data_IF_232910741286
#
_entry.id   IF_232910741286
#
_cell.length_a   1.000
_cell.length_b   1.000
_cell.length_c   1.000
_cell.angle_alpha   90.00
_cell.angle_beta   90.00
_cell.angle_gamma   90.00
#
_symmetry.space_group_name_H-M   'P 1'
#
loop_
_entity.id
_entity.type
_entity.pdbx_description
1 polymer ?
#
# COMPACT_ATOMS: atom_id res chain seq x y z
N UNK A 1 3.91 7.79 14.50
CA UNK A 1 4.60 9.04 14.27
C UNK A 1 5.75 8.34 12.40
N UNK A 2 5.80 8.65 11.63
CA UNK A 2 7.12 8.14 11.18
C UNK A 2 8.12 9.58 11.10
N UNK A 3 8.99 8.97 11.75
CA UNK A 3 10.41 9.59 11.79
C UNK A 3 10.63 10.43 10.03
N UNK A 4 10.13 11.49 9.14
CA UNK A 4 11.12 11.71 8.16
C UNK A 4 12.31 11.90 8.54
N UNK A 5 12.94 10.33 7.90
CA UNK A 5 14.41 10.36 7.65
C UNK A 5 15.34 11.94 7.08
N UNK A 6 15.22 13.02 7.51
CA UNK A 6 16.03 14.31 7.08
C UNK A 6 16.98 13.51 6.21
N UNK A 7 17.51 13.18 5.61
CA UNK A 7 19.17 12.93 5.42
C UNK A 7 19.50 14.62 5.23
N UNK A 8 20.48 14.41 6.61
CA UNK A 8 21.43 15.47 6.57
C UNK A 8 21.76 16.28 6.05
N UNK A 9 21.50 17.34 5.45
CA UNK A 9 22.03 18.37 4.41
C UNK A 9 23.66 18.01 4.08
N UNK A 10 24.36 17.34 5.09
CA UNK A 10 25.88 17.04 5.17
C UNK A 10 26.30 16.04 4.24
N UNK A 11 25.09 14.61 3.89
CA UNK A 11 25.07 13.63 2.78
C UNK A 11 24.77 14.22 1.47
N UNK A 12 24.66 15.56 1.45
CA UNK A 12 24.18 15.74 -0.09
C UNK A 12 25.47 16.95 -0.36
N UNK A 13 25.76 17.83 0.69
CA UNK A 13 26.73 18.67 -0.13
C UNK A 13 28.17 18.26 0.05
N UNK A 14 28.60 16.84 0.84
CA UNK A 14 29.74 15.96 0.75
C UNK A 14 30.67 15.73 -0.55
N UNK A 15 29.62 15.17 -1.66
CA UNK A 15 30.10 14.52 -2.86
C UNK A 15 30.76 16.34 -3.95
N UNK A 16 29.60 17.17 -3.32
CA UNK A 16 29.49 18.39 -4.15
C UNK A 16 30.77 19.17 -3.54
N UNK A 17 31.49 19.30 -2.61
CA UNK A 17 32.49 19.61 -1.84
C UNK A 17 33.77 18.99 -2.50
N UNK A 18 33.88 17.81 -1.99
CA UNK A 18 34.63 16.46 -2.74
C UNK A 18 35.19 16.48 -4.33
N UNK A 19 34.03 16.82 -4.88
CA UNK A 19 34.07 17.28 -6.73
C UNK A 19 35.16 18.51 -6.63
N UNK A 20 34.69 19.87 -5.89
CA UNK A 20 35.04 20.82 -5.71
C UNK A 20 36.66 21.02 -5.42
N UNK A 21 36.82 20.57 -4.30
CA UNK A 21 37.81 20.52 -3.78
C UNK A 21 38.92 19.59 -4.64
N UNK A 22 38.78 18.60 -5.27
CA UNK A 22 39.15 18.01 -6.58
C UNK A 22 39.57 18.59 -7.30
N UNK A 23 39.12 19.19 -8.46
CA UNK A 23 38.94 20.47 -8.98
C UNK A 23 39.90 21.28 -8.39
N UNK A 24 39.55 22.31 -7.42
CA UNK A 24 40.62 23.61 -7.03
C UNK A 24 42.01 23.07 -6.99
N UNK A 25 42.11 21.77 -6.63
CA UNK A 25 43.74 21.32 -6.06
C UNK A 25 44.56 21.36 -7.22
N UNK A 26 43.05 20.94 -8.53
CA UNK A 26 44.49 21.12 -10.06
C UNK A 26 44.88 22.37 -10.39
N UNK A 27 44.46 23.03 -9.69
CA UNK A 27 44.12 24.86 -10.27
C UNK A 27 45.42 25.56 -9.56
N UNK A 28 45.47 25.15 -8.10
CA UNK A 28 46.54 25.87 -6.85
C UNK A 28 47.88 26.06 -7.37
N UNK A 29 48.22 27.01 -7.83
CA UNK A 29 49.55 27.48 -7.83
C UNK A 29 50.73 27.50 -6.83
N UNK A 30 52.01 27.16 -7.13
CA UNK A 30 52.85 27.12 -5.91
C UNK A 30 53.16 25.75 -4.80
N UNK A 31 52.15 24.98 -5.54
CA UNK A 31 52.08 23.53 -4.87
C UNK A 31 52.69 22.73 -5.77
N UNK A 32 53.97 21.53 -5.33
CA UNK A 32 54.56 20.50 -5.98
C UNK A 32 53.35 19.63 -6.66
N UNK A 33 53.59 19.19 -8.08
CA UNK A 33 52.77 18.44 -8.75
C UNK A 33 52.42 17.07 -7.93
N UNK A 34 52.59 16.33 -7.81
CA UNK A 34 52.54 15.19 -6.84
C UNK A 34 51.73 15.70 -5.78
N UNK A 35 51.51 16.63 -5.02
CA UNK A 35 50.32 16.70 -3.92
C UNK A 35 49.01 17.13 -4.60
N UNK A 36 48.99 17.89 -5.67
CA UNK A 36 47.59 18.30 -6.41
C UNK A 36 47.16 16.60 -7.36
N UNK A 37 48.06 15.87 -7.85
CA UNK A 37 47.37 14.70 -8.57
C UNK A 37 47.06 13.91 -7.32
N UNK A 38 48.03 13.80 -6.53
CA UNK A 38 46.99 13.18 -4.96
C UNK A 38 45.86 13.27 -4.21
N UNK A 39 45.61 14.82 -4.21
CA UNK A 39 44.33 15.23 -3.35
C UNK A 39 43.67 14.86 -4.46
N UNK A 40 43.41 15.93 -5.98
CA UNK A 40 42.82 14.98 -7.00
C UNK A 40 42.59 13.98 -6.71
N UNK A 41 42.88 12.58 -6.97
CA UNK A 41 42.82 11.33 -7.32
C UNK A 41 42.52 10.86 -5.65
N UNK A 42 42.76 11.43 -4.59
CA UNK A 42 41.93 11.07 -3.33
C UNK A 42 40.04 11.90 -3.44
N UNK A 43 40.16 13.23 -4.24
CA UNK A 43 38.67 13.56 -4.34
C UNK A 43 37.88 12.91 -5.10
N UNK A 44 38.50 12.32 -6.24
CA UNK A 44 37.49 11.44 -7.65
C UNK A 44 37.46 10.15 -6.95
N UNK A 45 38.18 9.88 -6.15
CA UNK A 45 37.49 8.28 -5.58
C UNK A 45 36.58 8.15 -4.13
N UNK A 46 36.37 9.50 -3.41
CA UNK A 46 35.49 9.91 -2.79
C UNK A 46 34.22 10.15 -3.80
N UNK A 47 34.18 10.80 -4.46
CA UNK A 47 33.03 10.92 -5.71
C UNK A 47 33.03 9.75 -6.41
N UNK A 48 33.48 8.81 -6.66
CA UNK A 48 33.23 7.36 -7.03
C UNK A 48 32.91 6.40 -6.50
N UNK A 49 33.45 6.77 -5.39
CA UNK A 49 32.86 5.48 -3.59
C UNK A 49 31.67 6.36 -3.60
N UNK A 50 30.92 7.52 -2.82
CA UNK A 50 30.08 7.63 -2.95
C UNK A 50 28.60 7.56 -4.20
N UNK A 51 29.04 7.48 -5.63
CA UNK A 51 28.60 7.10 -6.63
C UNK A 51 28.32 5.30 -7.01
N UNK A 52 29.20 5.00 -6.03
CA UNK A 52 28.85 3.12 -5.42
C UNK A 52 28.09 2.58 -4.76
N UNK A 53 28.21 3.93 -3.69
CA UNK A 53 27.31 3.88 -2.00
C UNK A 53 25.80 4.30 -2.94
N UNK A 54 25.51 5.35 -3.74
CA UNK A 54 24.33 5.37 -4.12
C UNK A 54 23.79 4.51 -5.05
N UNK A 55 24.63 3.41 -5.83
CA UNK A 55 24.21 2.69 -6.92
C UNK A 55 23.68 1.14 -6.54
N UNK A 56 24.46 1.25 -4.88
CA UNK A 56 23.93 0.34 -4.11
C UNK A 56 21.97 -0.06 -3.98
N UNK A 57 21.76 1.73 -4.01
CA UNK A 57 19.94 1.72 -3.68
C UNK A 57 19.21 2.34 -5.33
N UNK A 58 20.00 2.56 -6.51
CA UNK A 58 19.39 2.48 -7.71
C UNK A 58 19.43 1.52 -8.07
N UNK A 59 20.61 0.22 -8.06
CA UNK A 59 20.82 -0.52 -8.57
C UNK A 59 19.89 -1.51 -8.36
N UNK A 60 19.50 -0.94 -6.92
CA UNK A 60 17.97 -2.10 -5.89
C UNK A 60 16.73 -1.52 -7.17
N UNK A 61 16.39 -0.72 -6.83
CA UNK A 61 15.22 0.35 -7.67
C UNK A 61 15.22 -0.64 -9.16
N UNK A 62 16.10 -0.08 -10.06
CA UNK A 62 16.33 -1.06 -11.01
C UNK A 62 16.42 -2.19 -11.30
N UNK A 63 17.20 -3.33 -10.66
CA UNK A 63 16.91 -4.64 -10.40
C UNK A 63 15.89 -4.96 -9.93
N UNK A 64 14.78 -4.20 -9.35
CA UNK A 64 13.01 -4.60 -9.21
C UNK A 64 12.66 -4.03 -10.30
N UNK A 65 12.90 -3.52 -11.18
CA UNK A 65 12.61 -2.52 -12.45
C UNK A 65 12.68 -3.57 -13.58
N UNK A 66 13.69 -4.54 -13.60
CA UNK A 66 14.26 -4.94 -15.22
C UNK A 66 14.32 -6.69 -14.73
N UNK A 67 14.44 -6.93 -13.24
CA UNK A 67 14.13 -8.47 -12.97
C UNK A 67 12.89 -8.42 -12.19
N UNK A 68 12.07 -8.87 -13.36
CA UNK A 68 10.67 -9.25 -13.03
C UNK A 68 10.55 -10.60 -12.36
N UNK A 69 10.97 -10.39 -11.02
CA UNK A 69 10.42 -11.30 -10.11
C UNK A 69 9.16 -12.11 -10.22
N UNK A 70 8.77 -12.99 -10.43
CA UNK A 70 7.46 -13.44 -10.83
C UNK A 70 6.71 -14.16 -9.71
N UNK A 71 5.68 -13.65 -9.71
CA UNK A 71 5.08 -14.73 -8.33
C UNK A 71 5.09 -16.01 -8.97
N UNK A 72 4.95 -16.85 -7.73
CA UNK A 72 4.90 -18.54 -7.88
C UNK A 72 3.51 -18.75 -8.35
N UNK A 73 3.54 -20.04 -9.25
CA UNK A 73 1.90 -20.25 -10.04
C UNK A 73 1.20 -20.70 -8.60
N UNK A 74 1.31 -21.00 -7.65
CA UNK A 74 0.09 -21.07 -6.33
C UNK A 74 -0.07 -19.64 -5.98
N UNK A 75 0.64 -18.42 -6.11
CA UNK A 75 0.42 -17.13 -5.63
C UNK A 75 -0.03 -16.94 -6.81
N UNK A 76 0.17 -17.53 -8.15
CA UNK A 76 -1.10 -16.02 -9.16
C UNK A 76 -1.92 -17.22 -9.27
N UNK A 77 -2.29 -18.27 -9.23
CA UNK A 77 -3.78 -18.96 -8.97
C UNK A 77 -4.32 -18.11 -7.42
N UNK A 78 -4.26 -18.28 -6.35
CA UNK A 78 -4.34 -17.59 -5.04
C UNK A 78 -4.59 -15.96 -5.50
N UNK A 79 -3.93 -15.29 -6.45
CA UNK A 79 -4.52 -13.83 -6.92
C UNK A 79 -5.39 -13.92 -7.46
N UNK A 80 -5.46 -14.43 -8.60
CA UNK A 80 -6.64 -14.66 -9.69
C UNK A 80 -8.06 -14.52 -8.95
N UNK A 81 -8.11 -16.03 -8.31
CA UNK A 81 -9.70 -16.23 -7.53
C UNK A 81 -10.07 -15.23 -6.61
N UNK A 82 -8.95 -14.34 -5.56
CA UNK A 82 -9.23 -13.17 -4.67
C UNK A 82 -9.45 -12.12 -5.49
N UNK A 83 -8.89 -12.08 -6.76
CA UNK A 83 -9.93 -10.85 -7.76
C UNK A 83 -10.71 -11.36 -8.14
N UNK A 84 -11.40 -12.30 -8.38
CA UNK A 84 -12.35 -12.37 -8.93
C UNK A 84 -13.48 -12.49 -7.76
N UNK A 85 -13.03 -12.75 -6.47
CA UNK A 85 -14.02 -12.06 -5.51
C UNK A 85 -14.12 -10.89 -4.39
N UNK A 86 -13.41 -9.94 -5.46
CA UNK A 86 -13.77 -8.92 -5.26
C UNK A 86 -15.11 -8.07 -5.00
N UNK A 87 -15.82 -8.19 -6.62
CA UNK A 87 -16.73 -7.52 -6.80
C UNK A 87 -17.70 -8.18 -5.69
N UNK A 88 -17.68 -9.29 -5.80
CA UNK A 88 -18.73 -9.79 -4.54
C UNK A 88 -18.33 -8.89 -3.06
N UNK A 89 -17.31 -9.09 -2.58
CA UNK A 89 -17.07 -8.17 -1.42
C UNK A 89 -16.96 -6.26 -1.57
N UNK A 90 -17.44 -6.22 -2.71
CA UNK A 90 -17.24 -4.85 -2.77
C UNK A 90 -18.58 -4.42 -3.04
N UNK A 91 -19.37 -5.19 -3.28
CA UNK A 91 -21.15 -5.09 -4.04
C UNK A 91 -22.06 -4.56 -3.13
N UNK A 92 -22.79 -3.75 -3.14
CA UNK A 92 -24.18 -3.39 -2.41
C UNK A 92 -25.21 -3.85 -2.74
N UNK A 93 -25.44 -4.95 -4.09
CA UNK A 93 -26.10 -5.98 -4.33
C UNK A 93 -25.87 -7.84 -3.35
N UNK A 94 -24.54 -7.76 -3.09
CA UNK A 94 -24.13 -8.68 -2.77
C UNK A 94 -24.53 -9.24 -0.66
N UNK A 95 -25.68 -9.65 -0.29
CA UNK A 95 -25.72 -9.83 0.95
C UNK A 95 -25.19 -10.17 1.88
N UNK A 96 -24.20 -10.70 1.60
CA UNK A 96 -22.20 -10.99 2.80
C UNK A 96 -21.14 -9.86 2.58
N UNK A 97 -21.83 -8.72 1.95
CA UNK A 97 -20.86 -7.59 1.98
C UNK A 97 -21.40 -6.56 3.18
N UNK A 98 -20.45 -6.19 3.60
CA UNK A 98 -20.16 -4.81 4.38
C UNK A 98 -21.31 -3.76 3.57
N UNK A 99 -21.21 -3.76 2.35
CA UNK A 99 -21.39 -2.34 1.40
C UNK A 99 -23.65 -2.65 1.29
N UNK A 100 -23.82 -3.90 1.36
CA UNK A 100 -25.38 -4.21 0.96
C UNK A 100 -25.46 -3.85 2.86
N UNK A 101 -25.14 -4.37 3.23
CA UNK A 101 -25.16 -3.65 5.08
C UNK A 101 -25.68 -2.29 5.17
N UNK A 102 -24.64 -1.85 4.58
CA UNK A 102 -25.11 -0.30 4.68
C UNK A 102 -25.94 0.51 3.95
N UNK A 103 -25.70 0.37 2.69
CA UNK A 103 -26.59 0.39 1.46
C UNK A 103 -28.30 0.11 2.07
N UNK A 104 -28.57 -0.79 2.83
CA UNK A 104 -30.06 -1.34 3.05
C UNK A 104 -29.81 -0.88 4.23
N UNK A 105 -29.23 -0.53 5.08
CA UNK A 105 -29.73 0.45 6.36
C UNK A 105 -29.61 1.97 5.68
N UNK A 106 -29.05 2.59 4.80
CA UNK A 106 -28.56 3.39 4.20
C UNK A 106 -30.39 4.45 3.67
N UNK A 107 -30.93 3.14 2.85
CA UNK A 107 -31.63 3.22 2.38
C UNK A 107 -33.37 3.13 3.20
N UNK A 108 -33.37 2.33 4.49
CA UNK A 108 -34.58 1.72 4.91
C UNK A 108 -34.10 3.31 6.46
N UNK A 109 -33.15 3.93 6.75
CA UNK A 109 -32.85 4.68 7.64
C UNK A 109 -32.45 5.84 7.46
N UNK A 110 -32.27 6.54 5.91
CA UNK A 110 -31.85 7.35 5.05
C UNK A 110 -31.72 8.95 6.28
N UNK A 111 -32.73 9.21 7.17
CA UNK A 111 -32.70 10.50 7.79
C UNK A 111 -31.54 10.29 8.86
N UNK A 112 -30.44 9.00 9.25
CA UNK A 112 -29.89 8.57 10.71
C UNK A 112 -28.59 7.99 10.08
N UNK A 113 -27.90 7.33 8.51
CA UNK A 113 -27.32 6.70 8.07
C UNK A 113 -27.40 7.13 6.62
N UNK A 114 -26.07 7.57 5.92
CA UNK A 114 -26.23 7.83 5.01
C UNK A 114 -24.66 7.35 4.28
N UNK A 115 -25.34 6.49 3.11
CA UNK A 115 -23.93 5.48 2.53
C UNK A 115 -23.36 6.68 1.91
N UNK A 116 -21.89 6.69 1.83
CA UNK A 116 -20.79 7.52 1.21
C UNK A 116 -20.53 6.91 -0.61
N UNK A 117 -21.84 6.63 -1.23
CA UNK A 117 -21.01 6.32 -2.76
C UNK A 117 -20.30 6.62 -3.37
N UNK A 118 -19.85 7.77 -2.83
CA UNK A 118 -18.91 8.69 -4.04
C UNK A 118 -17.31 7.82 -3.56
N UNK A 119 -17.39 7.76 -2.74
CA UNK A 119 -15.96 7.07 -1.73
C UNK A 119 -16.14 5.53 -2.13
N UNK A 120 -17.21 5.14 -1.68
CA UNK A 120 -17.48 3.44 -1.75
C UNK A 120 -17.03 3.46 -3.26
N UNK A 121 -17.79 3.85 -4.53
CA UNK A 121 -16.96 3.87 -5.80
C UNK A 121 -16.12 4.22 -6.36
N UNK A 122 -15.27 5.13 -5.68
CA UNK A 122 -13.52 5.49 -5.92
C UNK A 122 -13.15 4.29 -5.65
N UNK A 123 -13.27 3.53 -4.66
CA UNK A 123 -12.22 2.51 -4.32
C UNK A 123 -12.45 0.87 -4.88
N UNK A 124 -13.79 0.99 -5.68
CA UNK A 124 -14.38 -0.25 -6.50
C UNK A 124 -13.47 0.18 -7.89
N UNK A 125 -13.89 1.47 -8.46
CA UNK A 125 -13.11 1.49 -9.59
C UNK A 125 -11.50 1.52 -9.13
N UNK A 126 -10.65 1.91 -8.58
CA UNK A 126 -9.57 1.31 -8.16
C UNK A 126 -8.88 -0.24 -8.27
N UNK A 127 -9.74 -0.57 -7.38
CA UNK A 127 -9.89 -2.43 -7.77
C UNK A 127 -9.86 -2.80 -8.68
N UNK A 128 -10.71 -2.48 -9.76
CA UNK A 128 -11.36 -2.77 -10.59
C UNK A 128 -10.17 -2.53 -12.16
N UNK A 129 -9.56 -1.23 -12.13
CA UNK A 129 -8.19 -0.98 -12.94
C UNK A 129 -7.17 -1.76 -12.50
N UNK A 130 -7.10 -1.82 -11.06
CA UNK A 130 -6.19 -2.72 -10.95
C UNK A 130 -6.29 -4.14 -11.19
N UNK A 131 -7.24 -4.89 -11.09
CA UNK A 131 -7.40 -5.96 -11.33
C UNK A 131 -7.58 -6.27 -12.99
N UNK A 132 -7.75 -5.80 -14.11
CA UNK A 132 -7.38 -5.33 -15.43
C UNK A 132 -5.76 -5.46 -15.23
N UNK A 133 -5.30 -4.37 -14.85
CA UNK A 133 -3.61 -4.30 -15.61
C UNK A 133 -2.96 -5.44 -14.79
N UNK A 134 -3.64 -6.01 -13.66
CA UNK A 134 -2.85 -7.33 -13.40
C UNK A 134 -3.11 -8.48 -14.04
N UNK A 135 -3.83 -8.44 -15.04
CA UNK A 135 -4.42 -9.51 -16.02
C UNK A 135 -3.56 -9.17 -17.37
N UNK A 136 -3.02 -8.05 -17.40
CA UNK A 136 -1.87 -7.75 -18.41
C UNK A 136 -0.49 -8.02 -18.46
N UNK A 137 -0.12 -9.03 -19.94
CA UNK A 137 1.49 -9.89 -18.91
C UNK A 137 2.29 -8.43 -19.06
N UNK A 138 2.26 -7.42 -19.42
CA UNK A 138 3.13 -6.16 -20.30
C UNK A 138 3.35 -5.63 -19.30
N UNK A 139 2.42 -5.22 -17.91
CA UNK A 139 2.46 -4.67 -16.36
C UNK A 139 3.84 -5.63 -15.18
N UNK A 140 3.97 -4.94 -14.93
CA UNK A 140 4.59 -4.99 -13.58
C UNK A 140 4.17 -5.28 -12.32
N UNK A 141 3.56 -7.07 -11.81
CA UNK A 141 2.46 -7.53 -11.07
C UNK A 141 3.08 -7.38 -9.66
N UNK A 142 4.22 -7.09 -9.61
CA UNK A 142 4.63 -6.69 -8.28
C UNK A 142 3.90 -5.28 -7.73
N UNK A 143 4.73 -4.11 -8.42
CA UNK A 143 4.89 -2.85 -8.79
C UNK A 143 2.98 -2.32 -8.15
N UNK A 144 2.10 -3.60 -8.83
CA UNK A 144 0.69 -3.29 -8.81
C UNK A 144 0.63 -4.03 -7.75
N UNK A 145 1.13 -5.29 -7.19
CA UNK A 145 0.35 -5.74 -5.82
C UNK A 145 0.32 -4.45 -4.58
N UNK A 146 1.60 -4.00 -4.61
CA UNK A 146 1.61 -2.87 -3.45
C UNK A 146 0.48 -1.79 -3.82
N UNK A 147 0.20 -0.91 -4.82
CA UNK A 147 -0.92 -0.50 -5.22
C UNK A 147 -2.29 -1.26 -4.79
N UNK A 148 -1.89 -2.40 -4.79
CA UNK A 148 -3.51 -3.68 -4.54
C UNK A 148 -3.35 -3.25 -3.27
N UNK A 149 -2.90 -3.78 -2.08
CA UNK A 149 -2.71 -4.34 -0.65
C UNK A 149 -3.09 -2.67 -0.26
N UNK A 150 -2.81 -1.56 -0.62
CA UNK A 150 -2.87 -0.26 -0.39
C UNK A 150 -4.77 -0.04 -0.74
N UNK A 151 -5.21 -0.77 -1.91
CA UNK A 151 -6.73 -0.38 -2.18
C UNK A 151 -7.30 -1.34 -1.27
N UNK A 152 -7.09 -2.60 -1.36
CA UNK A 152 -7.71 -3.55 -0.14
C UNK A 152 -7.79 -2.82 1.04
N UNK A 153 -6.50 -1.95 1.68
CA UNK A 153 -6.51 -1.28 2.91
C UNK A 153 -7.82 -0.43 2.99
N UNK A 154 -7.53 0.49 1.96
CA UNK A 154 -8.84 1.35 1.90
C UNK A 154 -10.22 0.90 2.36
N UNK A 155 -10.52 -0.20 1.17
CA UNK A 155 -11.56 -0.96 1.41
C UNK A 155 -12.22 -1.58 2.82
N UNK A 156 -11.09 -1.85 3.61
CA UNK A 156 -11.00 -2.42 4.96
C UNK A 156 -11.47 -0.92 6.29
N UNK A 157 -10.55 -0.22 5.81
CA UNK A 157 -11.28 1.20 6.36
C UNK A 157 -12.45 1.77 6.33
N UNK A 158 -12.84 1.32 4.80
CA UNK A 158 -14.56 1.52 4.48
C UNK A 158 -15.26 1.10 5.58
N UNK A 159 -14.70 -0.59 5.84
CA UNK A 159 -15.60 -1.41 6.32
C UNK A 159 -15.57 -1.07 7.82
N UNK A 160 -14.70 -0.55 8.19
CA UNK A 160 -14.41 0.15 9.89
C UNK A 160 -15.44 1.15 9.99
N UNK A 161 -15.69 2.14 9.11
CA UNK A 161 -16.48 3.15 9.12
C UNK A 161 -17.93 2.72 9.26
N UNK A 162 -17.88 1.82 8.11
CA UNK A 162 -19.49 1.14 7.95
C UNK A 162 -19.89 0.59 9.60
N UNK A 163 -19.03 0.11 10.34
CA UNK A 163 -18.95 -0.74 11.56
C UNK A 163 -19.15 0.43 12.68
N UNK A 164 -18.66 1.45 12.94
CA UNK A 164 -19.03 2.22 13.08
C UNK A 164 -20.39 2.79 13.27
N UNK A 165 -20.71 3.37 11.80
CA UNK A 165 -22.33 4.23 11.55
C UNK A 165 -22.84 2.90 12.14
N UNK A 166 -23.01 2.06 11.56
CA UNK A 166 -24.03 0.96 11.95
C UNK A 166 -24.25 0.91 13.62
N UNK A 167 -23.25 1.06 14.64
CA UNK A 167 -22.69 0.87 16.14
C UNK A 167 -23.77 2.27 16.52
N UNK A 168 -23.97 3.59 15.36
CA UNK A 168 -24.45 4.67 16.18
C UNK A 168 -25.95 4.61 16.07
N UNK A 169 -26.05 4.25 14.57
CA UNK A 169 -27.54 3.74 14.27
C UNK A 169 -28.54 2.93 15.40
N UNK A 170 -27.75 1.57 15.66
CA UNK A 170 -27.90 0.79 16.68
C UNK A 170 -28.02 1.39 18.23
N UNK A 171 -27.59 2.42 18.70
CA UNK A 171 -27.78 3.30 19.65
C UNK A 171 -28.91 4.49 19.87
N UNK A 172 -29.12 4.69 18.58
CA UNK A 172 -30.46 5.67 18.38
C UNK A 172 -31.72 5.13 19.10
N UNK A 173 -32.75 5.98 19.73
CA UNK A 173 -34.05 6.13 20.43
C UNK A 173 -34.71 5.91 18.64
N UNK A 174 -35.67 5.34 18.83
CA UNK A 174 -37.05 4.68 17.68
C UNK A 174 -36.78 3.71 16.68
N UNK A 175 -35.32 3.33 17.09
CA UNK A 175 -35.18 1.57 16.19
C UNK A 175 -35.88 0.91 16.95
N UNK A 176 -36.63 -0.17 16.45
CA UNK A 176 -37.49 -1.22 17.30
C UNK A 176 -36.33 -2.36 16.94
N UNK A 177 -36.63 -3.48 18.14
CA UNK A 177 -35.86 -4.24 18.70
C UNK A 177 -35.69 -5.39 17.79
N UNK A 178 -36.77 -5.63 16.64
CA UNK A 178 -36.60 -6.55 15.58
C UNK A 178 -36.08 -6.09 14.57
N UNK A 179 -36.23 -4.56 14.09
CA UNK A 179 -35.12 -4.07 13.69
C UNK A 179 -33.61 -4.10 13.95
N UNK A 180 -33.14 -3.57 15.14
CA UNK A 180 -31.84 -4.26 15.78
C UNK A 180 -31.01 -5.48 15.44
N UNK A 181 -32.23 -6.36 15.88
CA UNK A 181 -31.50 -7.67 15.50
C UNK A 181 -31.31 -8.07 14.42
N UNK A 182 -32.33 -7.62 13.54
CA UNK A 182 -32.45 -7.80 11.92
C UNK A 182 -30.75 -7.33 11.33
N UNK A 183 -30.34 -5.76 11.67
CA UNK A 183 -28.99 -5.14 11.33
C UNK A 183 -27.78 -6.27 11.87
N UNK A 184 -28.05 -6.57 13.38
CA UNK A 184 -26.71 -7.06 14.13
C UNK A 184 -26.54 -8.49 13.43
N UNK A 185 -27.71 -9.19 12.71
CA UNK A 185 -27.36 -10.38 12.47
C UNK A 185 -26.95 -10.62 10.89
N UNK A 186 -27.23 -9.06 10.18
CA UNK A 186 -26.70 -9.39 8.75
C UNK A 186 -25.72 -8.40 8.81
N UNK A 187 -24.83 -7.79 9.67
CA UNK A 187 -23.67 -7.28 9.52
C UNK A 187 -22.95 -8.78 10.22
N UNK A 188 -23.38 -9.38 11.29
CA UNK A 188 -22.34 -10.35 12.11
C UNK A 188 -21.98 -11.52 10.54
N UNK A 189 -22.72 -11.79 9.95
CA UNK A 189 -22.38 -12.43 8.73
C UNK A 189 -21.76 -12.05 8.11
N UNK A 190 -21.98 -10.64 7.26
CA UNK A 190 -21.03 -9.72 6.51
C UNK A 190 -19.70 -9.43 6.65
N UNK A 191 -19.51 -9.42 8.34
CA UNK A 191 -18.20 -9.31 9.23
C UNK A 191 -17.54 -10.33 8.85
N UNK A 192 -17.84 -11.04 9.14
CA UNK A 192 -17.49 -12.89 9.30
C UNK A 192 -16.95 -12.99 7.81
N UNK A 193 -17.32 -12.98 6.95
CA UNK A 193 -17.30 -13.16 5.25
C UNK A 193 -16.06 -12.21 4.72
N UNK A 194 -16.41 -10.79 4.92
CA UNK A 194 -15.59 -9.92 4.95
C UNK A 194 -14.24 -10.55 5.62
N UNK A 195 -13.76 -10.18 6.95
CA UNK A 195 -12.79 -10.80 7.71
C UNK A 195 -12.08 -11.77 7.21
N UNK A 196 -12.89 -13.31 6.48
CA UNK A 196 -12.18 -14.08 6.22
C UNK A 196 -11.23 -13.74 4.81
N UNK A 197 -12.49 -13.10 4.20
CA UNK A 197 -11.66 -12.75 2.46
C UNK A 197 -10.18 -11.78 2.68
N UNK A 198 -10.31 -10.90 3.86
CA UNK A 198 -8.92 -10.03 4.61
C UNK A 198 -8.16 -11.06 4.93
N UNK A 199 -8.27 -11.81 5.67
CA UNK A 199 -6.86 -12.97 6.18
C UNK A 199 -6.62 -13.38 4.89
N UNK A 200 -7.15 -14.24 3.84
CA UNK A 200 -6.56 -14.46 2.62
C UNK A 200 -5.95 -13.27 1.81
N UNK A 201 -6.13 -12.35 2.04
CA UNK A 201 -5.47 -11.23 1.23
C UNK A 201 -4.18 -11.04 1.82
N UNK A 202 -4.34 -10.92 3.41
CA UNK A 202 -3.08 -10.59 4.21
C UNK A 202 -1.82 -11.95 4.39
N UNK A 203 -2.62 -12.99 4.09
CA UNK A 203 -1.60 -14.36 4.11
C UNK A 203 -1.27 -14.14 2.79
N UNK A 204 -1.32 -13.96 1.47
CA UNK A 204 -0.98 -13.78 0.47
C UNK A 204 -0.16 -12.65 0.39
N UNK A 205 0.00 -11.36 0.49
CA UNK A 205 0.98 -10.50 0.82
C UNK A 205 1.57 -10.58 1.59
N UNK A 206 1.78 -11.13 2.51
CA UNK A 206 2.83 -11.75 3.90
C UNK A 206 3.93 -13.19 2.54
N UNK A 207 3.23 -13.63 2.24
CA UNK A 207 3.60 -14.77 1.51
C UNK A 207 4.64 -13.97 0.24
N UNK A 208 3.89 -12.93 -0.11
CA UNK A 208 4.92 -11.88 -1.27
C UNK A 208 5.84 -11.25 -1.10
N UNK A 209 5.75 -10.95 0.00
CA UNK A 209 6.71 -9.61 0.20
C UNK A 209 7.98 -10.41 1.54
N UNK A 210 7.76 -11.99 1.77
CA UNK A 210 8.28 -12.97 1.85
C UNK A 210 9.87 -12.92 1.29
N UNK A 211 9.11 -13.57 -0.24
CA UNK A 211 9.72 -14.08 -0.87
C UNK A 211 10.14 -13.14 -2.33
N UNK A 212 9.87 -11.51 -2.27
CA UNK A 212 10.13 -10.43 -3.38
C UNK A 212 10.88 -9.29 -2.62
N UNK A 213 10.72 -9.28 -0.52
CA UNK A 213 11.20 -8.15 -0.34
C UNK A 213 10.55 -6.76 -1.14
N UNK A 214 9.45 -6.56 -1.43
CA UNK A 214 8.89 -5.46 -1.77
C UNK A 214 8.76 -5.19 -0.46
N UNK A 215 8.65 -3.65 -0.32
CA UNK A 215 8.47 -2.80 0.82
C UNK A 215 6.75 -2.78 1.39
N UNK A 216 6.90 -3.67 2.44
CA UNK A 216 5.38 -3.33 3.35
C UNK A 216 4.56 -3.80 2.59
N UNK A 217 3.75 -4.72 2.92
CA UNK A 217 2.21 -5.16 2.51
C UNK A 217 1.44 -4.33 4.09
N UNK A 218 0.74 -3.65 3.94
CA UNK A 218 -0.32 -3.06 4.72
C UNK A 218 -0.45 -3.66 5.55
N UNK A 219 -0.62 -3.50 7.07
CA UNK A 219 -1.42 -4.59 8.14
C UNK A 219 -2.70 -3.92 7.76
N UNK A 220 -3.80 -4.79 7.34
CA UNK A 220 -4.58 -4.74 7.19
C UNK A 220 -5.61 -5.81 8.57
N UNK A 221 -6.48 -4.48 9.44
CA UNK A 221 -6.86 -4.95 10.46
C UNK A 221 -8.67 -5.80 10.30
N UNK A 222 -8.58 -6.72 10.95
CA UNK A 222 -9.69 -7.19 10.92
C UNK A 222 -11.33 -6.73 11.65
N UNK A 223 -12.43 -6.42 11.18
CA UNK A 223 -13.20 -5.84 11.69
C UNK A 223 -13.58 -6.33 12.83
N UNK A 224 -14.43 -5.95 14.09
CA UNK A 224 -14.66 -6.27 15.42
C UNK A 224 -13.59 -6.43 16.18
N UNK A 225 -12.49 -6.29 15.91
CA UNK A 225 -11.17 -6.20 17.12
C UNK A 225 -10.99 -4.57 18.06
N UNK A 226 -12.01 -4.05 17.82
CA UNK A 226 -12.63 -2.58 18.55
C UNK A 226 -13.07 -2.94 19.68
N UNK A 227 -11.73 -3.50 20.71
CA UNK A 227 -12.28 -3.41 22.37
C UNK A 227 -11.57 -2.24 22.89
#
# INVERSE_FOLDING_TARGET
MEEKVKLPLFDRLLPIAGVSFGLLALFVQGVPDWVKYTASSIGLLLAVAWLFSKVGWVGRAIKFRLFRSRLSKDQAVRLSVLLDEISNHMSYSYTLSPFYVWHSCSNEHSGKLRMNYSYHGAIQNWLNDLKERLGDPRNNTLLLIGSLSKAIFEAARLAEQVERELNGLLLEKGLSESAKRKIQKDWESARGHFNQWIDKWQTLFKEIEKSVKTGGAHYIRPLGMIG
#
